data_IF_622271736948
#
_entry.id   IF_622271736948
#
_cell.length_a   1.000
_cell.length_b   1.000
_cell.length_c   1.000
_cell.angle_alpha   90.00
_cell.angle_beta   90.00
_cell.angle_gamma   90.00
#
_symmetry.space_group_name_H-M   'P 1'
#
loop_
_entity.id
_entity.type
_entity.pdbx_description
1 polymer ?
#
# COMPACT_ATOMS: atom_id res chain seq x y z
N UNK A 1 6.09 5.24 3.70
CA UNK A 1 6.10 4.71 5.15
C UNK A 1 6.43 5.79 5.66
N UNK A 2 7.35 5.92 6.85
CA UNK A 2 7.63 7.16 7.59
C UNK A 2 8.94 8.26 6.85
N UNK A 3 8.16 9.58 6.91
CA UNK A 3 8.51 10.19 5.81
C UNK A 3 10.56 10.91 6.43
N UNK A 4 9.99 11.12 7.91
CA UNK A 4 11.01 11.27 8.54
C UNK A 4 12.47 10.43 8.04
N UNK A 5 12.40 9.03 8.44
CA UNK A 5 13.04 8.36 8.17
C UNK A 5 13.38 7.62 6.82
N UNK A 6 12.45 8.33 5.58
CA UNK A 6 13.45 8.00 4.57
C UNK A 6 14.28 8.98 4.40
N UNK A 7 13.75 10.40 4.53
CA UNK A 7 14.48 11.44 4.51
C UNK A 7 16.33 11.46 5.08
N UNK A 8 16.00 10.80 6.23
CA UNK A 8 17.64 10.75 6.90
C UNK A 8 18.31 9.26 6.36
N UNK A 9 17.35 8.67 6.06
CA UNK A 9 18.03 7.63 5.26
C UNK A 9 18.54 7.66 3.72
N UNK A 10 17.75 8.74 3.04
CA UNK A 10 18.41 9.10 1.53
C UNK A 10 19.50 10.23 1.88
N UNK A 11 19.30 10.89 3.16
CA UNK A 11 21.20 12.09 3.40
C UNK A 11 22.03 11.32 3.10
N UNK A 12 22.01 10.38 4.46
CA UNK A 12 23.59 9.41 4.78
C UNK A 12 23.77 8.57 3.55
N UNK A 13 22.71 8.02 2.36
CA UNK A 13 23.60 7.81 1.39
C UNK A 13 23.94 8.77 0.39
N UNK A 14 23.99 10.04 0.49
CA UNK A 14 24.07 11.05 -0.41
C UNK A 14 23.02 11.78 -1.61
N UNK A 15 21.82 10.92 -1.51
CA UNK A 15 20.64 11.18 -2.30
C UNK A 15 19.62 12.20 -1.65
N UNK A 16 18.88 12.97 -2.32
CA UNK A 16 17.68 13.58 -1.84
C UNK A 16 16.51 12.66 -2.27
N UNK A 17 15.34 13.16 -1.73
CA UNK A 17 13.97 12.80 -2.17
C UNK A 17 13.32 13.71 -2.50
N UNK A 18 13.30 13.83 -4.33
CA UNK A 18 12.48 14.77 -4.95
C UNK A 18 11.48 15.54 -4.58
N UNK A 19 10.73 16.89 -4.72
CA UNK A 19 9.81 17.68 -3.66
C UNK A 19 8.28 16.71 -4.77
N UNK A 20 8.28 16.40 -5.33
CA UNK A 20 7.56 15.75 -6.30
C UNK A 20 7.25 14.02 -5.98
N UNK A 21 8.20 13.37 -5.00
CA UNK A 21 7.49 12.28 -5.02
C UNK A 21 6.70 12.69 -3.15
N UNK A 22 5.51 11.70 -3.33
CA UNK A 22 4.56 11.56 -2.18
C UNK A 22 5.17 10.51 -1.14
N UNK A 23 5.16 10.60 -0.08
CA UNK A 23 5.36 9.49 0.82
C UNK A 23 4.33 9.57 1.77
N UNK A 24 3.72 8.27 1.48
CA UNK A 24 2.12 7.81 2.08
C UNK A 24 2.89 7.19 3.29
N UNK A 25 2.03 7.55 4.79
CA UNK A 25 2.78 6.46 6.03
C UNK A 25 1.32 5.22 5.88
N UNK A 26 1.81 4.43 6.08
CA UNK A 26 1.62 2.74 6.19
C UNK A 26 0.57 2.68 7.70
N UNK A 27 0.78 3.85 8.44
CA UNK A 27 0.41 3.25 9.62
C UNK A 27 -0.80 3.93 10.10
N UNK A 28 -1.60 4.90 8.72
CA UNK A 28 -2.87 6.06 9.56
C UNK A 28 -3.34 5.03 7.64
N UNK A 29 -4.29 4.63 7.62
CA UNK A 29 -5.55 4.14 6.68
C UNK A 29 -6.33 4.83 6.73
N UNK A 30 -6.48 5.24 5.37
CA UNK A 30 -7.73 6.29 5.24
C UNK A 30 -8.81 5.37 5.37
N UNK A 31 -9.80 5.62 6.18
CA UNK A 31 -11.43 4.91 5.72
C UNK A 31 -11.38 4.64 4.51
N UNK A 32 -11.75 5.42 3.48
CA UNK A 32 -11.96 5.24 2.23
C UNK A 32 -11.12 3.82 1.66
N UNK A 33 -10.35 3.56 2.07
CA UNK A 33 -9.43 2.31 1.60
C UNK A 33 -9.94 0.78 2.21
N UNK A 34 -10.69 1.03 3.41
CA UNK A 34 -11.22 0.30 4.45
C UNK A 34 -12.46 -0.24 3.54
N UNK A 35 -13.44 0.74 3.40
CA UNK A 35 -14.61 0.63 2.84
C UNK A 35 -14.47 -0.14 1.75
N UNK A 36 -13.74 0.40 0.67
CA UNK A 36 -13.55 0.09 -0.74
C UNK A 36 -13.07 -1.71 -0.72
N UNK A 37 -12.46 -2.07 0.27
CA UNK A 37 -12.05 -3.45 0.50
C UNK A 37 -12.80 -4.08 1.23
N UNK A 38 -13.54 -3.58 1.61
CA UNK A 38 -14.75 -4.49 2.20
C UNK A 38 -15.80 -5.07 1.26
N UNK A 39 -16.03 -3.87 0.58
CA UNK A 39 -16.91 -3.97 -0.45
C UNK A 39 -16.47 -4.78 -1.29
N UNK A 40 -14.92 -4.67 -2.13
CA UNK A 40 -14.95 -5.39 -2.82
C UNK A 40 -14.76 -7.05 -2.49
N UNK A 41 -14.43 -7.51 -0.78
CA UNK A 41 -14.12 -8.52 -0.53
C UNK A 41 -15.43 -9.34 0.04
N UNK A 42 -16.54 -8.20 -0.13
CA UNK A 42 -18.00 -8.69 1.02
C UNK A 42 -18.41 -10.22 0.91
N UNK A 43 -18.18 -10.46 -0.31
CA UNK A 43 -18.58 -11.65 -0.99
C UNK A 43 -17.53 -13.10 0.19
N UNK A 44 -16.09 -12.52 0.71
CA UNK A 44 -15.31 -13.75 1.39
C UNK A 44 -15.71 -13.50 2.31
N UNK A 45 -16.45 -12.29 2.96
CA UNK A 45 -17.38 -11.74 4.51
C UNK A 45 -15.61 -11.49 5.36
N UNK A 46 -15.04 -10.28 4.82
CA UNK A 46 -14.13 -9.66 4.97
C UNK A 46 -15.04 -8.51 5.87
N UNK A 47 -14.53 -8.10 6.72
CA UNK A 47 -14.65 -6.90 7.78
C UNK A 47 -14.01 -5.65 7.52
N UNK A 48 -14.30 -4.79 8.07
CA UNK A 48 -13.40 -3.59 8.33
C UNK A 48 -12.05 -3.44 8.96
N UNK A 49 -12.18 -4.13 10.35
CA UNK A 49 -11.11 -4.56 11.19
C UNK A 49 -10.18 -5.47 10.62
N UNK A 50 -10.08 -6.78 9.78
CA UNK A 50 -9.96 -7.17 8.84
C UNK A 50 -9.12 -6.58 7.83
N UNK A 51 -9.82 -5.83 7.35
CA UNK A 51 -9.62 -5.19 6.10
C UNK A 51 -8.07 -3.86 6.76
N UNK A 52 -8.23 -3.17 7.75
CA UNK A 52 -7.40 -2.33 7.98
C UNK A 52 -6.40 -2.67 8.63
N UNK A 53 -6.28 -4.06 8.94
CA UNK A 53 -4.92 -4.35 9.48
C UNK A 53 -4.68 -5.53 8.27
N UNK A 54 -4.79 -5.71 7.44
CA UNK A 54 -4.39 -5.81 5.76
C UNK A 54 -3.51 -4.60 5.41
N UNK A 55 -4.41 -3.46 5.05
CA UNK A 55 -4.11 -2.57 4.47
C UNK A 55 -2.49 -1.69 5.27
N UNK A 56 -2.35 -2.41 6.47
CA UNK A 56 -0.61 -1.94 7.17
C UNK A 56 -0.23 -2.32 6.05
N UNK A 57 -0.09 -3.32 5.69
CA UNK A 57 1.07 -4.41 4.76
C UNK A 57 1.05 -2.61 3.53
N UNK A 58 1.89 -2.41 3.24
CA UNK A 58 2.49 -1.34 2.37
C UNK A 58 1.74 -1.87 0.78
N UNK A 59 2.52 -3.36 0.40
CA UNK A 59 1.75 -3.97 -0.50
C UNK A 59 0.61 -3.94 -1.10
N UNK A 60 -0.51 -4.16 0.46
CA UNK A 60 -1.44 -4.09 -0.52
C UNK A 60 -2.52 -3.37 -0.15
N UNK A 61 -1.73 -2.27 0.73
CA UNK A 61 -2.20 -0.66 0.52
C UNK A 61 -2.22 0.06 -0.87
N UNK A 62 -0.34 -0.22 -1.35
CA UNK A 62 -0.41 0.10 -3.52
C UNK A 62 -1.48 -0.37 -4.08
N UNK A 63 -1.43 -1.66 -3.58
CA UNK A 63 -2.39 -2.67 -4.36
C UNK A 63 -4.31 -2.14 -4.42
N UNK A 64 -4.73 -1.40 -3.40
CA UNK A 64 -5.56 -0.78 -3.35
C UNK A 64 -5.84 0.43 -3.82
N UNK A 65 -4.79 1.32 -3.90
CA UNK A 65 -4.54 2.50 -4.51
C UNK A 65 -4.53 2.15 -5.95
N UNK A 66 -3.56 1.28 -6.79
CA UNK A 66 -3.88 0.90 -7.93
C UNK A 66 -5.70 0.40 -8.36
N UNK A 67 -6.21 -0.41 -7.67
CA UNK A 67 -7.77 -0.44 -7.59
C UNK A 67 -8.19 0.59 -7.83
N UNK A 68 -8.43 1.07 -6.89
CA UNK A 68 -9.00 2.51 -7.03
C UNK A 68 -8.62 3.67 -8.48
N UNK A 69 -8.02 3.46 -9.15
CA UNK A 69 -6.99 3.99 -9.94
C UNK A 69 -6.61 5.64 -9.51
N UNK A 70 -5.78 5.08 -8.33
CA UNK A 70 -5.16 6.58 -7.98
C UNK A 70 -3.39 6.25 -8.42
N UNK A 71 -2.88 5.32 -8.60
CA UNK A 71 -1.70 5.39 -9.43
C UNK A 71 -2.30 4.26 -10.47
N UNK A 72 -1.28 4.40 -11.63
CA UNK A 72 -1.02 3.38 -12.55
C UNK A 72 -0.19 2.53 -12.55
N UNK A 73 0.66 2.06 -11.10
CA UNK A 73 1.25 0.73 -11.13
C UNK A 73 1.51 0.63 -9.70
N UNK A 74 2.03 -1.23 -9.71
CA UNK A 74 2.95 -0.87 -8.58
C UNK A 74 4.16 -1.40 -8.45
N UNK A 75 5.44 -1.05 -8.20
CA UNK A 75 6.73 -2.04 -8.04
C UNK A 75 6.65 -2.34 -6.54
N UNK A 76 6.98 -3.55 -6.70
CA UNK A 76 7.68 -3.73 -5.70
C UNK A 76 8.60 -5.35 -5.28
N UNK A 77 8.78 -6.34 -4.62
CA UNK A 77 9.33 -7.11 -4.54
C UNK A 77 11.22 -7.17 -4.15
N UNK A 78 11.68 -6.09 -3.67
CA UNK A 78 12.96 -5.68 -3.29
C UNK A 78 13.20 -6.31 -1.62
N UNK A 79 12.28 -6.62 -1.39
CA UNK A 79 12.26 -6.95 0.06
C UNK A 79 10.94 -7.83 0.80
N UNK A 80 9.98 -7.88 -0.48
CA UNK A 80 8.77 -8.65 -0.40
C UNK A 80 9.04 -10.13 -1.08
N UNK A 81 8.68 -11.36 -1.18
CA UNK A 81 8.48 -12.30 -1.69
C UNK A 81 7.63 -12.02 -3.34
N UNK A 82 7.84 -12.53 -4.45
CA UNK A 82 6.90 -12.72 -5.58
C UNK A 82 5.67 -12.98 -5.07
N UNK A 83 5.81 -14.61 -4.08
CA UNK A 83 4.18 -14.62 -3.73
C UNK A 83 3.38 -13.32 -2.88
N UNK A 84 4.08 -12.73 -2.26
CA UNK A 84 3.65 -11.89 -1.28
C UNK A 84 3.26 -10.53 -2.49
N UNK A 85 3.70 -10.45 -3.53
CA UNK A 85 3.58 -9.33 -4.35
C UNK A 85 2.42 -9.75 -5.45
N UNK A 86 2.57 -10.76 -5.78
CA UNK A 86 1.22 -11.38 -6.82
C UNK A 86 -0.39 -11.53 -5.74
N UNK A 87 0.09 -11.94 -4.49
CA UNK A 87 -1.40 -12.46 -3.85
C UNK A 87 -1.97 -11.41 -3.57
N UNK A 88 -1.55 -10.10 -3.15
CA UNK A 88 -2.64 -8.61 -2.98
C UNK A 88 -3.39 -8.26 -4.60
N UNK A 89 -2.38 -8.81 -5.48
CA UNK A 89 -2.88 -7.73 -6.98
C UNK A 89 -3.82 -8.63 -7.53
N UNK A 90 -3.71 -10.30 -7.29
CA UNK A 90 -4.69 -10.91 -7.52
C UNK A 90 -6.36 -11.44 -7.01
N UNK A 91 -6.17 -10.71 -5.64
CA UNK A 91 -6.98 -10.45 -4.76
C UNK A 91 -8.18 -9.62 -4.99
N UNK A 92 -7.14 -8.54 -5.45
CA UNK A 92 -8.22 -6.67 -5.58
C UNK A 92 -8.22 -6.80 -6.89
N UNK A 93 -7.24 -6.98 -7.88
CA UNK A 93 -7.68 -6.25 -8.77
C UNK A 93 -8.50 -7.23 -10.22
N UNK A 94 -9.15 -6.46 -10.65
CA UNK A 94 -10.17 -7.69 -11.57
C UNK A 94 -9.46 -7.34 -12.97
#
# INVERSE_FOLDING_TARGET
GDGGRMHRLSARRGMSIPPDIEIIDPTHIEQRYIDAMVELRAHKGLNAGLAEEQLHDPVVLGTMMLQLGEVDGLVSGAVHTTANTIRPALQLIR
#
